data_IF_558745283368
#
_entry.id   IF_558745283368
#
_cell.length_a   1.000
_cell.length_b   1.000
_cell.length_c   1.000
_cell.angle_alpha   90.00
_cell.angle_beta   90.00
_cell.angle_gamma   90.00
#
_symmetry.space_group_name_H-M   'P 1'
#
loop_
_entity.id
_entity.type
_entity.pdbx_description
1 polymer ?
#
# COMPACT_ATOMS: atom_id res chain seq x y z
N UNK A 1 -27.18 52.00 23.81
CA UNK A 1 -26.27 50.57 24.48
C UNK A 1 -25.90 49.93 23.27
N UNK A 2 -24.85 49.38 22.94
CA UNK A 2 -24.65 48.58 21.64
C UNK A 2 -24.44 47.30 22.28
N UNK A 3 -25.53 46.43 21.99
CA UNK A 3 -25.33 45.01 22.15
C UNK A 3 -24.14 44.51 21.39
N UNK A 4 -22.96 43.28 22.44
CA UNK A 4 -21.85 42.82 22.26
C UNK A 4 -22.86 41.49 21.41
N UNK A 5 -22.02 41.26 20.40
CA UNK A 5 -21.99 39.82 19.73
C UNK A 5 -20.77 39.35 19.76
N UNK A 6 -20.43 38.31 20.89
CA UNK A 6 -18.97 37.13 20.39
C UNK A 6 -19.57 36.08 19.79
N UNK A 7 -19.48 35.91 18.23
CA UNK A 7 -19.75 34.76 17.75
C UNK A 7 -18.74 34.72 16.58
N UNK A 8 -17.61 34.27 16.61
CA UNK A 8 -16.85 33.50 15.69
C UNK A 8 -15.70 33.26 16.80
N UNK A 9 -15.89 31.84 17.18
CA UNK A 9 -14.81 30.62 18.06
C UNK A 9 -15.33 29.45 17.14
N UNK A 10 -14.45 28.96 16.89
CA UNK A 10 -14.47 27.49 16.75
C UNK A 10 -14.39 27.24 15.01
N UNK A 11 -13.62 27.73 14.13
CA UNK A 11 -12.95 26.57 13.34
C UNK A 11 -12.66 26.04 13.66
N UNK A 12 -13.13 24.99 13.98
CA UNK A 12 -12.84 23.07 14.18
C UNK A 12 -12.46 22.74 13.06
N UNK A 13 -10.90 22.87 13.16
CA UNK A 13 -10.67 21.89 12.11
C UNK A 13 -10.92 20.62 12.02
N UNK A 14 -12.07 19.68 11.45
CA UNK A 14 -12.30 18.34 11.10
C UNK A 14 -11.32 18.13 10.22
N UNK A 15 -9.46 17.64 11.11
CA UNK A 15 -8.72 16.69 10.58
C UNK A 15 -9.58 15.02 10.44
N UNK A 16 -10.06 15.72 9.33
CA UNK A 16 -10.11 14.24 8.42
C UNK A 16 -9.05 13.18 9.11
N UNK A 17 -9.66 12.06 9.56
CA UNK A 17 -8.96 10.98 9.78
C UNK A 17 -8.25 10.20 7.88
N UNK A 18 -7.21 10.41 8.13
CA UNK A 18 -6.87 9.44 6.56
C UNK A 18 -7.01 8.76 7.02
N UNK A 19 -7.95 7.96 7.11
CA UNK A 19 -7.55 6.08 7.56
C UNK A 19 -6.48 5.41 6.63
N UNK A 20 -5.83 4.75 6.85
CA UNK A 20 -4.33 4.32 6.05
C UNK A 20 -5.02 3.30 5.21
N UNK A 21 -4.85 4.07 3.84
CA UNK A 21 -5.34 2.98 2.49
C UNK A 21 -4.74 1.74 2.51
N UNK A 22 -5.56 0.59 2.95
CA UNK A 22 -4.82 -0.77 3.02
C UNK A 22 -4.35 -0.98 1.35
N UNK A 23 -2.55 -1.22 1.49
CA UNK A 23 -2.48 -1.67 -0.06
C UNK A 23 -2.64 -3.07 0.02
N UNK A 24 -2.79 -3.77 -1.12
CA UNK A 24 -3.43 -4.73 -1.58
C UNK A 24 -1.98 -5.32 -2.85
N UNK A 25 -1.17 -6.04 -2.24
CA UNK A 25 -0.79 -7.11 -2.83
C UNK A 25 -1.02 -8.44 -3.37
N UNK A 26 -1.03 -8.88 -4.31
CA UNK A 26 -1.71 -10.33 -5.23
C UNK A 26 -1.08 -10.89 -6.31
N UNK A 27 -0.94 -12.36 -5.44
CA UNK A 27 0.35 -13.15 -6.33
C UNK A 27 0.00 -13.27 -7.78
N UNK A 28 0.99 -13.29 -8.77
CA UNK A 28 0.38 -13.62 -10.18
C UNK A 28 0.49 -14.35 -10.22
N UNK A 29 0.62 -15.78 -9.75
CA UNK A 29 0.98 -17.41 -10.04
C UNK A 29 -0.37 -17.73 -9.23
N UNK A 30 -0.82 -17.69 -8.41
CA UNK A 30 -1.75 -18.78 -7.57
C UNK A 30 -2.95 -17.28 -7.15
N UNK A 31 -2.95 -16.08 -7.50
CA UNK A 31 -4.06 -15.30 -7.15
C UNK A 31 -4.32 -14.87 -5.65
N UNK A 32 -3.25 -15.59 -4.67
CA UNK A 32 -3.29 -15.13 -3.19
C UNK A 32 -3.34 -13.47 -2.69
N UNK A 33 -4.37 -12.85 -2.12
CA UNK A 33 -4.28 -11.69 -2.02
C UNK A 33 -3.82 -11.45 -0.54
N UNK A 34 -2.93 -10.45 -0.19
CA UNK A 34 -2.83 -9.57 1.25
C UNK A 34 -3.02 -8.78 1.08
N UNK A 35 -3.64 -8.04 2.22
CA UNK A 35 -3.93 -6.63 2.72
C UNK A 35 -3.06 -5.93 3.69
N UNK A 36 -2.46 -4.92 3.68
CA UNK A 36 -1.15 -4.63 4.54
C UNK A 36 -1.73 -2.84 4.62
N UNK A 37 -1.05 -2.37 6.11
CA UNK A 37 -1.11 -0.87 5.88
C UNK A 37 -0.31 -0.35 5.50
N UNK A 38 0.70 -1.15 5.31
CA UNK A 38 1.86 -0.31 4.38
C UNK A 38 2.16 -0.54 3.43
N UNK A 39 3.15 -0.04 2.31
CA UNK A 39 3.45 -0.64 0.94
C UNK A 39 4.59 -1.15 1.19
N UNK A 40 4.67 -2.00 2.71
CA UNK A 40 6.16 -2.95 2.35
C UNK A 40 5.46 -4.52 1.72
N UNK A 41 6.28 -4.73 0.77
CA UNK A 41 6.03 -6.02 0.52
C UNK A 41 5.91 -7.30 1.65
N UNK A 42 5.03 -8.11 1.60
CA UNK A 42 4.85 -9.34 2.62
C UNK A 42 6.10 -10.22 2.92
N UNK A 43 6.19 -10.40 4.09
CA UNK A 43 7.23 -11.41 4.58
C UNK A 43 7.70 -12.71 3.73
N UNK A 44 8.45 -13.03 2.80
CA UNK A 44 8.64 -14.05 1.67
C UNK A 44 8.00 -13.92 1.08
N UNK A 45 7.12 -13.04 0.39
CA UNK A 45 6.95 -12.34 -1.11
C UNK A 45 7.90 -12.04 -1.91
N UNK A 46 7.97 -12.36 -3.16
CA UNK A 46 9.19 -11.79 -4.04
C UNK A 46 8.39 -10.84 -5.26
N UNK A 47 9.03 -10.21 -5.90
CA UNK A 47 8.99 -8.95 -6.96
C UNK A 47 9.82 -9.42 -8.04
N UNK A 48 9.19 -9.75 -9.42
CA UNK A 48 9.58 -9.95 -10.53
C UNK A 48 9.66 -8.78 -11.37
N UNK A 49 10.60 -7.89 -11.81
CA UNK A 49 10.73 -6.64 -13.37
C UNK A 49 11.05 -7.53 -14.24
N UNK A 50 9.97 -7.17 -14.94
CA UNK A 50 10.26 -7.60 -16.54
C UNK A 50 9.46 -6.55 -17.68
N UNK A 51 10.48 -6.28 -18.03
CA UNK A 51 10.59 -4.37 -18.89
C UNK A 51 9.64 -3.52 -17.98
N UNK A 52 9.00 -2.94 -18.02
CA UNK A 52 8.36 -2.00 -16.80
C UNK A 52 7.52 -2.54 -16.18
N UNK A 53 6.81 -4.07 -16.55
CA UNK A 53 5.99 -4.71 -14.96
C UNK A 53 6.29 -4.66 -14.03
N UNK A 54 5.17 -4.85 -13.16
CA UNK A 54 6.13 -5.39 -11.48
C UNK A 54 5.16 -6.12 -11.02
N UNK A 55 6.06 -7.93 -11.25
CA UNK A 55 5.26 -9.07 -10.76
C UNK A 55 5.12 -9.17 -9.32
N UNK A 56 4.18 -9.81 -8.55
CA UNK A 56 4.41 -10.08 -6.94
C UNK A 56 3.87 -11.47 -7.45
N UNK A 57 4.74 -12.13 -6.25
CA UNK A 57 4.75 -13.56 -5.90
C UNK A 57 4.65 -13.84 -4.37
N UNK A 58 3.71 -14.76 -3.76
CA UNK A 58 3.60 -15.23 -2.75
C UNK A 58 4.89 -16.26 -1.95
N UNK A 59 5.05 -16.34 -1.36
CA UNK A 59 6.06 -17.51 -0.66
C UNK A 59 6.46 -18.52 -1.21
N UNK A 60 5.10 -19.25 -1.67
CA UNK A 60 4.67 -20.53 -2.01
C UNK A 60 5.19 -20.89 -3.23
N UNK A 61 5.13 -19.35 -4.14
CA UNK A 61 5.52 -19.37 -5.73
C UNK A 61 6.64 -18.38 -6.10
N UNK A 62 7.22 -18.19 -4.83
CA UNK A 62 8.27 -17.61 -5.06
C UNK A 62 9.55 -18.45 -5.29
N UNK A 63 9.43 -19.56 -5.10
CA UNK A 63 10.33 -21.03 -4.80
C UNK A 63 10.93 -20.73 -6.34
N UNK A 64 9.92 -21.09 -7.72
CA UNK A 64 10.57 -21.38 -8.69
C UNK A 64 10.70 -19.73 -9.39
N UNK A 65 11.02 -18.99 -8.86
CA UNK A 65 11.30 -17.31 -9.87
C UNK A 65 12.54 -17.83 -9.94
N UNK A 66 13.70 -17.54 -11.46
CA UNK A 66 14.71 -17.71 -11.65
C UNK A 66 15.34 -16.55 -10.87
N UNK A 67 16.39 -17.17 -10.18
CA UNK A 67 16.84 -16.05 -9.11
C UNK A 67 17.91 -15.52 -9.94
N UNK A 68 17.84 -14.83 -10.88
CA UNK A 68 18.61 -13.48 -11.54
C UNK A 68 20.00 -14.36 -12.14
N UNK A 69 20.06 -14.88 -13.40
CA UNK A 69 20.71 -14.99 -14.42
C UNK A 69 21.06 -13.54 -14.90
N UNK A 70 22.28 -13.07 -14.70
CA UNK A 70 22.45 -11.82 -15.16
C UNK A 70 22.48 -11.81 -16.70
N UNK A 71 21.48 -11.13 -17.74
CA UNK A 71 21.76 -10.92 -18.80
C UNK A 71 23.12 -10.85 -18.72
N UNK A 72 24.20 -11.11 -19.67
CA UNK A 72 25.26 -10.60 -20.07
C UNK A 72 25.34 -9.85 -21.13
#
# INVERSE_FOLDING_TARGET
MPTTNPQTTAAKARAAMRRPIPFTFQCTACEVVEHRPTPTLPTGWEIEKVGADIYAFCAGCAIDLPSREPLQ
#
